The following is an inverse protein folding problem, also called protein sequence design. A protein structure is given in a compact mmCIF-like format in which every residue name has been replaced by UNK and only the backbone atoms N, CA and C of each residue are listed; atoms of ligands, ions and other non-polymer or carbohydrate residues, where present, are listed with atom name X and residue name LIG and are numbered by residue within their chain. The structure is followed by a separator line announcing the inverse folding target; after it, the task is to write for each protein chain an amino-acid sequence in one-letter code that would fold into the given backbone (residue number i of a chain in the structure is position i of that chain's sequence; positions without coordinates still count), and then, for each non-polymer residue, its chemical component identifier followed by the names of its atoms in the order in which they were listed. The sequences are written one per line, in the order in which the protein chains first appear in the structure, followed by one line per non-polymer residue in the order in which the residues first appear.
data_IF_535615498288
#
_entry.id   IF_535615498288
#
_cell.length_a   1.000
_cell.length_b   1.000
_cell.length_c   1.000
_cell.angle_alpha   90.00
_cell.angle_beta   90.00
_cell.angle_gamma   90.00
#
_symmetry.space_group_name_H-M   'P 1'
#
loop_
_entity.id
_entity.type
_entity.pdbx_description
1 polymer ?
#
# COMPACT_ATOMS: atom_id res chain seq x y z
N UNK A 1 34.81 -8.66 14.80
CA UNK A 1 35.05 -10.46 15.43
C UNK A 1 33.96 -10.88 14.45
N UNK A 2 35.30 -11.00 13.11
CA UNK A 2 35.11 -11.96 11.83
C UNK A 2 36.70 -12.80 11.48
N UNK A 3 37.46 -12.42 12.49
CA UNK A 3 38.40 -13.26 12.53
C UNK A 3 38.06 -14.58 12.66
N UNK A 4 38.82 -15.98 11.66
CA UNK A 4 38.32 -17.23 12.05
C UNK A 4 39.96 -18.15 11.89
N UNK A 5 39.86 -18.67 12.67
CA UNK A 5 41.11 -19.71 12.66
C UNK A 5 41.22 -20.74 11.23
N UNK A 6 42.52 -20.72 11.03
CA UNK A 6 42.89 -21.69 9.36
C UNK A 6 43.31 -23.13 10.55
N UNK A 7 42.79 -23.91 9.08
CA UNK A 7 43.01 -25.30 9.23
C UNK A 7 44.38 -25.76 8.78
N UNK A 8 44.95 -26.94 8.94
CA UNK A 8 46.05 -27.51 7.95
C UNK A 8 46.36 -27.48 6.96
N UNK A 9 45.76 -26.71 5.94
CA UNK A 9 45.44 -27.06 4.63
C UNK A 9 45.70 -25.23 4.07
N UNK A 10 45.45 -24.26 5.74
CA UNK A 10 45.33 -22.80 5.07
C UNK A 10 43.83 -22.33 5.25
N UNK A 11 42.66 -23.12 5.00
CA UNK A 11 41.34 -23.03 4.79
C UNK A 11 40.64 -22.37 5.92
N UNK A 12 39.80 -21.50 5.73
CA UNK A 12 38.91 -21.05 7.10
C UNK A 12 38.11 -22.45 7.67
N UNK A 13 37.83 -22.61 9.20
CA UNK A 13 37.15 -23.74 9.64
C UNK A 13 35.69 -23.42 9.26
N UNK A 14 35.42 -22.37 9.52
CA UNK A 14 34.04 -21.30 8.94
C UNK A 14 33.72 -21.80 7.92
N UNK A 15 34.92 -22.00 6.56
CA UNK A 15 34.32 -21.94 5.21
C UNK A 15 33.14 -22.42 4.85
N UNK A 16 32.56 -23.40 5.14
CA UNK A 16 30.84 -23.96 4.74
C UNK A 16 29.73 -23.75 5.42
N UNK A 17 30.03 -22.91 6.58
CA UNK A 17 29.07 -22.14 7.43
C UNK A 17 29.05 -21.05 7.32
N UNK A 18 29.77 -20.17 6.19
CA UNK A 18 29.57 -18.84 5.67
C UNK A 18 29.13 -18.62 4.30
N UNK A 19 27.64 -18.58 4.09
CA UNK A 19 27.58 -18.11 2.58
C UNK A 19 28.31 -17.15 1.97
N UNK A 20 28.48 -16.60 2.36
CA UNK A 20 29.22 -15.01 1.74
C UNK A 20 30.72 -15.30 1.19
N UNK A 21 31.09 -16.79 1.49
CA UNK A 21 32.40 -17.09 1.19
C UNK A 21 32.28 -18.56 0.29
N UNK A 22 30.89 -18.85 0.07
CA UNK A 22 30.73 -20.27 -0.65
C UNK A 22 29.83 -19.91 -1.72
N UNK A 23 29.29 -19.30 -2.01
CA UNK A 23 28.19 -18.94 -2.68
C UNK A 23 28.46 -17.29 -3.63
N UNK A 24 27.91 -17.47 -4.84
CA UNK A 24 28.27 -16.04 -5.91
C UNK A 24 27.24 -15.28 -5.22
N UNK A 25 26.01 -15.57 -4.75
CA UNK A 25 24.89 -14.74 -4.40
C UNK A 25 24.47 -14.77 -2.61
N UNK A 26 24.59 -14.14 -2.47
CA UNK A 26 23.64 -13.56 -0.78
C UNK A 26 23.61 -12.43 -0.40
N UNK A 27 23.03 -12.50 0.75
CA UNK A 27 22.08 -11.27 1.32
C UNK A 27 22.71 -10.83 2.49
N UNK A 28 22.62 -9.84 2.20
CA UNK A 28 23.49 -9.34 3.80
C UNK A 28 22.40 -8.07 4.83
N UNK A 29 22.56 -8.08 5.78
CA UNK A 29 21.62 -7.29 6.75
C UNK A 29 22.24 -6.02 6.64
N UNK A 30 21.92 -5.03 5.93
CA UNK A 30 22.29 -3.82 6.14
C UNK A 30 22.43 -2.98 7.22
N UNK A 31 23.70 -2.28 7.83
CA UNK A 31 24.06 -1.75 8.74
C UNK A 31 23.02 -0.44 8.84
N UNK A 32 23.11 0.16 10.34
CA UNK A 32 22.43 1.68 9.87
C UNK A 32 23.12 2.26 9.36
N UNK A 33 23.90 2.51 8.85
CA UNK A 33 24.81 3.16 7.99
C UNK A 33 24.46 3.22 5.99
N UNK A 34 23.43 2.24 5.96
CA UNK A 34 23.04 2.41 5.12
C UNK A 34 21.88 3.05 4.67
N UNK A 35 21.04 3.46 5.84
CA UNK A 35 19.99 4.05 6.28
C UNK A 35 19.74 5.29 6.37
N UNK A 36 19.05 6.85 5.26
CA UNK A 36 18.61 7.67 6.27
C UNK A 36 18.06 8.32 7.00
N UNK A 37 16.71 7.33 6.58
CA UNK A 37 15.94 7.05 7.65
C UNK A 37 15.51 5.69 8.02
N UNK A 38 14.45 4.97 8.98
CA UNK A 38 14.35 3.81 9.51
C UNK A 38 13.47 3.67 8.40
N UNK A 39 13.29 2.28 8.09
CA UNK A 39 12.24 1.62 6.89
C UNK A 39 11.39 2.20 6.90
N UNK A 40 10.47 2.61 6.29
CA UNK A 40 9.07 2.59 6.11
C UNK A 40 7.94 1.91 6.31
N UNK A 41 6.94 1.81 6.51
CA UNK A 41 5.73 0.63 6.71
C UNK A 41 5.43 0.45 5.49
N UNK A 42 5.48 -0.57 4.87
CA UNK A 42 4.76 -1.13 3.83
C UNK A 42 3.10 -0.98 3.61
N UNK A 43 3.01 0.59 2.68
CA UNK A 43 1.19 1.15 2.82
C UNK A 43 0.99 0.56 1.10
N UNK A 44 -0.59 0.09 1.15
CA UNK A 44 -1.24 0.12 -0.21
C UNK A 44 -2.21 1.13 -0.41
N UNK A 45 -2.12 2.25 -1.02
CA UNK A 45 -3.40 2.95 -1.34
C UNK A 45 -4.27 2.64 -2.55
N UNK A 46 -5.12 2.40 -2.75
CA UNK A 46 -6.39 2.01 -3.31
C UNK A 46 -6.91 3.13 -3.83
N UNK A 47 -6.58 3.51 -4.77
CA UNK A 47 -7.51 4.71 -5.58
C UNK A 47 -8.25 3.97 -6.82
N UNK A 48 -10.01 4.54 -6.64
CA UNK A 48 -10.47 3.69 -7.77
C UNK A 48 -11.59 4.21 -8.14
N UNK A 49 -11.77 3.79 -9.47
CA UNK A 49 -12.33 5.45 -10.45
C UNK A 49 -13.80 4.39 -9.65
N UNK A 50 -14.96 5.34 -9.99
CA UNK A 50 -16.43 5.65 -9.36
C UNK A 50 -17.44 6.18 -10.39
N UNK A 51 -16.56 6.54 -11.46
CA UNK A 51 -17.48 7.29 -12.78
C UNK A 51 -18.24 6.25 -13.36
N UNK A 52 -19.61 6.80 -14.13
CA UNK A 52 -21.07 6.13 -14.88
C UNK A 52 -20.01 4.71 -15.45
N UNK A 53 -18.72 5.41 -16.21
CA UNK A 53 -18.59 3.67 -16.79
C UNK A 53 -17.46 2.66 -16.10
N UNK A 54 -17.62 3.23 -15.10
CA UNK A 54 -16.67 2.15 -13.97
C UNK A 54 -18.26 1.39 -13.61
N UNK A 55 -19.02 1.91 -13.07
CA UNK A 55 -19.42 1.58 -12.34
C UNK A 55 -21.05 0.54 -13.18
N UNK A 56 -21.08 1.17 -14.36
CA UNK A 56 -22.26 0.39 -15.41
C UNK A 56 -21.49 -1.06 -15.87
N UNK A 57 -19.90 -0.69 -15.89
CA UNK A 57 -19.03 -2.19 -16.32
C UNK A 57 -19.04 -3.26 -15.56
N UNK A 58 -19.45 -3.04 -13.98
CA UNK A 58 -19.22 -3.57 -12.90
C UNK A 58 -18.28 -4.16 -12.62
N UNK A 59 -17.45 -2.85 -12.48
CA UNK A 59 -15.69 -2.96 -12.15
C UNK A 59 -15.85 -2.29 -11.21
N UNK A 60 -16.24 -1.93 -10.24
CA UNK A 60 -16.52 -1.42 -9.11
C UNK A 60 -16.42 -2.07 -7.94
N UNK A 61 -17.79 -3.21 -8.22
CA UNK A 61 -17.97 -4.31 -7.84
C UNK A 61 -17.00 -5.58 -8.14
N UNK A 62 -16.05 -6.35 -9.18
CA UNK A 62 -15.34 -6.94 -8.95
C UNK A 62 -13.32 -6.50 -8.68
N UNK A 63 -13.26 -4.86 -8.56
CA UNK A 63 -12.25 -4.31 -8.21
C UNK A 63 -12.69 -4.82 -6.22
N UNK A 64 -13.73 -4.04 -5.64
CA UNK A 64 -13.91 -4.41 -4.43
C UNK A 64 -14.00 -5.28 -3.70
N UNK A 65 -14.10 -6.94 -4.43
CA UNK A 65 -14.10 -8.29 -4.10
C UNK A 65 -13.07 -9.20 -4.12
N UNK A 66 -12.19 -8.58 -5.42
CA UNK A 66 -10.80 -8.88 -5.71
C UNK A 66 -9.59 -8.85 -4.82
N UNK A 67 -9.60 -6.66 -4.40
CA UNK A 67 -8.77 -6.54 -3.18
C UNK A 67 -8.92 -7.41 -2.17
N UNK A 68 -10.38 -7.56 -1.55
CA UNK A 68 -10.93 -8.29 -0.25
C UNK A 68 -10.55 -9.51 -0.27
N UNK A 69 -10.27 -10.83 -1.33
CA UNK A 69 -9.94 -12.12 -1.64
C UNK A 69 -8.28 -11.87 -1.64
N UNK A 70 -7.68 -10.98 -1.87
CA UNK A 70 -6.15 -10.70 -2.12
C UNK A 70 -5.80 -9.85 -0.24
N UNK A 71 -6.35 -9.24 0.28
CA UNK A 71 -5.56 -8.92 1.54
C UNK A 71 -4.67 -9.69 2.43
N UNK A 72 -4.95 -11.26 2.93
CA UNK A 72 -4.43 -12.01 3.29
C UNK A 72 -2.98 -12.35 2.30
N UNK A 73 -2.90 -11.57 1.26
CA UNK A 73 -1.75 -11.79 0.16
C UNK A 73 -0.86 -11.08 0.17
N UNK A 74 -0.87 -9.75 0.67
CA UNK A 74 -0.01 -8.65 0.80
C UNK A 74 0.81 -8.91 1.45
N UNK A 75 1.99 -8.24 1.45
CA UNK A 75 3.32 -8.59 2.01
C UNK A 75 3.39 -7.59 2.97
N UNK A 76 4.20 -7.63 3.93
CA UNK A 76 4.43 -6.87 4.95
C UNK A 76 3.64 -6.57 6.62
N UNK A 77 2.76 -7.80 6.60
CA UNK A 77 2.16 -8.20 7.50
C UNK A 77 3.10 -8.82 8.80
N UNK A 78 2.49 -7.91 10.13
CA UNK A 78 1.22 -7.27 10.67
C UNK A 78 1.67 -5.58 10.69
N UNK A 79 2.56 -5.31 9.63
CA UNK A 79 2.92 -3.78 9.46
C UNK A 79 2.45 -3.17 8.05
N UNK A 80 1.80 -3.64 7.57
CA UNK A 80 0.98 -3.45 6.22
C UNK A 80 -0.26 -2.04 6.63
N UNK A 81 0.04 -0.90 6.13
CA UNK A 81 -1.10 -0.33 5.53
C UNK A 81 -1.91 -0.13 4.69
N UNK A 82 -2.93 0.19 4.60
CA UNK A 82 -3.84 -0.01 3.63
C UNK A 82 -4.64 1.18 3.59
N UNK A 83 -4.98 2.43 2.63
CA UNK A 83 -6.19 3.47 2.52
C UNK A 83 -6.74 3.35 1.04
N UNK A 84 -7.76 3.86 1.02
CA UNK A 84 -8.83 4.02 -0.26
C UNK A 84 -8.92 5.04 -0.07
N UNK A 85 -9.23 5.66 -1.61
CA UNK A 85 -10.28 6.87 -2.10
C UNK A 85 -10.66 6.34 -3.10
N UNK A 86 -11.35 6.95 -3.44
CA UNK A 86 -12.77 6.83 -4.80
C UNK A 86 -12.53 7.91 -5.87
N UNK A 87 -12.74 8.08 -7.21
CA UNK A 87 -12.56 9.43 -7.80
C UNK A 87 -13.90 9.26 -9.04
N UNK A 88 -14.43 10.29 -8.90
CA UNK A 88 -15.35 10.48 -10.35
C UNK A 88 -14.99 12.30 -11.09
N UNK A 89 -15.51 13.24 -10.94
CA UNK A 89 -15.42 14.73 -11.19
C UNK A 89 -15.14 15.17 -9.68
N UNK A 90 -14.91 14.62 -8.68
CA UNK A 90 -14.42 14.71 -7.67
C UNK A 90 -13.51 13.43 -6.56
N UNK A 91 -12.64 14.46 -5.69
CA UNK A 91 -12.53 13.09 -5.01
C UNK A 91 -12.79 12.56 -3.58
N UNK A 92 -12.81 11.24 -3.43
CA UNK A 92 -13.56 10.91 -2.38
C UNK A 92 -12.44 10.01 -1.03
N UNK A 93 -12.09 10.39 0.06
CA UNK A 93 -10.94 10.18 0.98
C UNK A 93 -11.88 8.65 2.33
N UNK A 94 -11.17 8.12 2.52
CA UNK A 94 -12.30 7.21 3.39
C UNK A 94 -11.33 7.10 4.64
N UNK A 95 -11.82 7.57 5.91
CA UNK A 95 -11.47 7.32 7.06
C UNK A 95 -12.15 7.31 8.29
N UNK A 96 -13.14 5.89 7.93
CA UNK A 96 -14.50 5.58 8.80
C UNK A 96 -15.64 6.12 8.26
N UNK A 97 -15.55 7.34 7.74
CA UNK A 97 -16.25 8.09 7.04
C UNK A 97 -15.71 8.79 5.52
N UNK A 98 -16.95 9.19 5.10
CA UNK A 98 -16.69 9.88 3.80
C UNK A 98 -15.78 10.65 3.36
N UNK A 99 -14.56 11.75 3.06
CA UNK A 99 -14.38 13.03 2.89
C UNK A 99 -14.20 13.34 2.02
N UNK A 100 -15.11 14.38 0.83
CA UNK A 100 -15.03 14.69 0.04
C UNK A 100 -14.36 15.60 -0.55
N UNK A 101 -13.68 16.10 -1.40
CA UNK A 101 -12.90 17.01 -2.28
C UNK A 101 -12.93 17.40 -3.49
N UNK A 102 -13.82 18.39 -3.79
CA UNK A 102 -14.16 18.94 -5.50
C UNK A 102 -13.21 20.00 -5.69
N UNK A 103 -12.67 20.75 -5.01
CA UNK A 103 -11.35 21.42 -5.56
C UNK A 103 -10.30 20.95 -6.38
N UNK A 104 -9.84 20.93 -7.38
CA UNK A 104 -8.70 19.92 -7.58
C UNK A 104 -7.53 20.75 -8.56
N UNK A 105 -8.24 22.22 -8.75
CA UNK A 105 -6.83 23.03 -8.92
C UNK A 105 -5.87 23.34 -7.87
N UNK A 106 -6.31 23.15 -6.42
CA UNK A 106 -5.14 23.14 -5.14
C UNK A 106 -5.71 21.56 -4.60
N UNK A 107 -5.27 20.71 -4.89
CA UNK A 107 -5.83 19.57 -3.71
C UNK A 107 -4.73 19.25 -2.92
N UNK A 108 -5.60 19.13 -1.79
CA UNK A 108 -5.42 19.25 -0.25
C UNK A 108 -5.57 17.66 0.13
N UNK A 109 -4.71 17.24 0.77
CA UNK A 109 -5.30 15.61 1.36
C UNK A 109 -5.79 15.98 2.58
N UNK A 110 -7.13 15.71 2.99
CA UNK A 110 -7.76 16.07 4.51
C UNK A 110 -7.23 14.55 5.57
N UNK A 111 -6.40 14.84 6.38
CA UNK A 111 -5.72 14.12 7.60
C UNK A 111 -5.44 13.06 7.18
N UNK A 112 -3.78 13.21 6.68
CA UNK A 112 -3.09 12.10 6.07
C UNK A 112 -2.58 11.03 7.08
N UNK A 113 -2.69 11.68 8.14
CA UNK A 113 -2.30 10.51 9.14
C UNK A 113 -3.20 9.49 9.64
N UNK A 114 -4.67 9.88 8.94
CA UNK A 114 -5.61 9.15 9.44
C UNK A 114 -6.37 8.36 8.25
N UNK A 115 -6.08 8.73 6.97
CA UNK A 115 -6.28 7.95 5.78
C UNK A 115 -5.64 6.40 5.42
N UNK A 116 -4.55 6.27 6.59
CA UNK A 116 -4.17 4.72 6.25
C UNK A 116 -4.36 4.35 7.54
N UNK A 117 -4.70 2.65 7.41
CA UNK A 117 -5.08 2.19 8.72
C UNK A 117 -4.20 0.48 8.53
N UNK A 118 -3.78 0.05 9.80
CA UNK A 118 -3.03 -1.04 10.44
C UNK A 118 -4.44 -2.34 9.50
N UNK A 119 -4.22 -3.10 8.62
CA UNK A 119 -4.57 -4.04 8.18
C UNK A 119 -4.89 -5.29 9.17
N UNK A 120 -3.72 -5.24 9.79
CA UNK A 120 -3.86 -6.20 10.81
C UNK A 120 -5.04 -5.95 11.79
N UNK A 121 -5.35 -4.78 12.28
CA UNK A 121 -5.75 -4.43 13.30
C UNK A 121 -7.35 -3.88 12.87
N UNK A 122 -7.40 -3.57 11.72
CA UNK A 122 -8.68 -3.17 11.09
C UNK A 122 -9.48 -3.82 9.96
N UNK A 123 -8.60 -5.31 10.10
CA UNK A 123 -9.51 -5.99 8.87
C UNK A 123 -10.95 -5.94 8.27
N UNK A 124 -11.71 -6.29 9.82
CA UNK A 124 -13.62 -5.87 9.45
C UNK A 124 -14.10 -5.05 9.27
N UNK A 125 -13.41 -3.89 9.32
CA UNK A 125 -13.75 -2.57 8.87
C UNK A 125 -13.50 -2.30 7.52
N UNK A 126 -12.26 -2.69 7.31
CA UNK A 126 -11.83 -2.46 5.45
C UNK A 126 -13.10 -3.64 4.78
N UNK A 127 -13.00 -5.31 5.04
CA UNK A 127 -14.17 -5.77 4.47
C UNK A 127 -15.48 -5.35 4.75
N UNK A 128 -15.99 -5.11 5.89
CA UNK A 128 -17.54 -4.28 5.45
C UNK A 128 -17.40 -2.77 4.42
N UNK A 129 -16.24 -2.46 4.26
CA UNK A 129 -16.43 -0.94 3.52
C UNK A 129 -15.94 -1.42 2.17
N UNK A 130 -15.41 -2.38 1.78
CA UNK A 130 -15.18 -3.20 -0.13
C UNK A 130 -16.76 -3.70 -0.06
N UNK A 131 -17.47 -4.50 1.01
CA UNK A 131 -18.67 -5.20 0.23
C UNK A 131 -19.72 -3.70 0.25
N UNK A 132 -19.68 -2.43 0.90
CA UNK A 132 -20.64 -1.38 0.88
C UNK A 132 -20.20 -0.14 -0.55
N UNK A 133 -18.78 -0.88 -0.93
CA UNK A 133 -18.37 0.28 -1.45
C UNK A 133 -19.22 0.40 -2.89
N UNK A 134 -19.68 -0.85 -3.88
CA UNK A 134 -20.11 -0.70 -4.89
C UNK A 134 -21.74 -0.14 -4.99
N UNK A 135 -22.73 -0.02 -3.78
CA UNK A 135 -24.07 0.16 -3.58
C UNK A 135 -24.00 1.85 -3.18
N UNK A 136 -22.97 2.15 -2.79
CA UNK A 136 -22.34 3.74 -2.52
C UNK A 136 -22.73 4.57 -3.89
N UNK A 137 -22.49 3.57 -4.85
CA UNK A 137 -22.09 4.55 -6.22
C UNK A 137 -23.04 3.92 -7.65
N UNK A 138 -24.12 3.40 -6.96
CA UNK A 138 -25.23 2.64 -7.74
C UNK A 138 -25.81 3.80 -9.05
N UNK A 139 -26.43 4.73 -8.26
CA UNK A 139 -27.16 6.08 -8.66
C UNK A 139 -26.47 6.99 -9.32
N UNK A 140 -25.01 7.37 -9.30
CA UNK A 140 -24.14 8.26 -10.30
C UNK A 140 -24.03 8.74 -10.98
N UNK A 141 -23.85 9.32 -11.97
CA UNK A 141 -24.28 9.63 -13.47
C UNK A 141 -23.09 10.71 -13.80
N UNK A 142 -22.24 10.61 -13.00
CA UNK A 142 -20.83 11.46 -13.47
C UNK A 142 -19.80 10.92 -14.67
N UNK A 143 -19.58 11.12 -15.63
CA UNK A 143 -18.89 11.11 -17.09
C UNK A 143 -17.20 11.43 -16.35
N UNK A 144 -17.43 12.57 -15.99
CA UNK A 144 -16.02 13.36 -15.46
C UNK A 144 -15.07 12.37 -14.86
N UNK A 145 -13.52 12.41 -15.13
CA UNK A 145 -12.59 12.09 -14.37
C UNK A 145 -11.68 12.70 -13.87
N UNK A 146 -11.66 12.55 -12.46
CA UNK A 146 -10.38 14.04 -11.85
C UNK A 146 -9.07 12.77 -11.45
N UNK A 147 -8.56 11.83 -12.47
CA UNK A 147 -7.76 11.18 -12.28
C UNK A 147 -6.21 11.22 -11.80
N UNK A 148 -6.05 12.87 -12.84
CA UNK A 148 -4.55 13.11 -12.51
C UNK A 148 -4.73 13.69 -11.21
N UNK A 149 -5.31 14.54 -10.81
CA UNK A 149 -5.95 15.52 -9.29
C UNK A 149 -5.33 13.85 -8.19
N UNK A 150 -6.12 13.11 -8.31
CA UNK A 150 -6.71 11.68 -7.30
C UNK A 150 -5.35 11.09 -6.88
N UNK A 151 -4.52 10.83 -8.32
CA UNK A 151 -3.38 10.51 -8.05
C UNK A 151 -1.99 11.15 -7.69
N UNK A 152 -2.02 12.60 -7.66
CA UNK A 152 -1.04 13.21 -6.99
C UNK A 152 -1.22 13.05 -5.31
N UNK A 153 -2.51 13.39 -5.26
CA UNK A 153 -3.24 13.26 -3.54
C UNK A 153 -2.52 11.91 -3.33
N UNK A 154 -2.38 10.38 -4.00
CA UNK A 154 -2.48 9.13 -3.31
C UNK A 154 -0.70 9.39 -3.12
N UNK A 155 -0.25 9.64 -4.36
CA UNK A 155 1.09 10.19 -3.68
C UNK A 155 1.54 10.88 -3.15
N UNK A 156 1.01 12.08 -2.61
CA UNK A 156 0.97 12.84 -1.51
C UNK A 156 0.83 11.52 -0.19
N UNK A 157 -0.21 11.03 0.26
CA UNK A 157 -0.33 10.24 1.03
C UNK A 157 1.04 8.76 1.00
N UNK A 158 1.34 8.86 0.38
CA UNK A 158 2.57 7.80 0.08
C UNK A 158 4.07 8.40 0.69
N UNK A 159 3.66 9.51 0.55
CA UNK A 159 5.46 10.11 0.69
C UNK A 159 5.81 10.54 1.83
N UNK A 160 4.40 11.19 2.33
CA UNK A 160 4.14 11.86 3.76
C UNK A 160 4.94 10.96 4.76
#
# INVERSE_FOLDING_TARGET
EYCAQLDATGRRVDLNQRPEVTKGTVEYVAPTDYMVRPPMLPVYFFLIDVSITAVRSVMVEVVAQTINSCLDELPGIPRTQIGFATFDSTIHFYNMKMLVVSDLDDIFVPLPDYLLVNLSESRSVVETFLDSLPSMFQDKVNLESAFGPALKAAFTIMVC
#
